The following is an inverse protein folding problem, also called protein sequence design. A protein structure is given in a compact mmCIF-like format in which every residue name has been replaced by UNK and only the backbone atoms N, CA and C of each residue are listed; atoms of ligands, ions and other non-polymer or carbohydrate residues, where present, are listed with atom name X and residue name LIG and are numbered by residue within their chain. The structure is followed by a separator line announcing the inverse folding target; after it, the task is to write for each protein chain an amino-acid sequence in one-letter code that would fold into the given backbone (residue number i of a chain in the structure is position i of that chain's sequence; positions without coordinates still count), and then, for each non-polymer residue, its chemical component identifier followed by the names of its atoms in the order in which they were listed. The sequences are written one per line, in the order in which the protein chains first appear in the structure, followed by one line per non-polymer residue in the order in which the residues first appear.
data_IF_271546395884
#
_entry.id   IF_271546395884
#
_cell.length_a   1.000
_cell.length_b   1.000
_cell.length_c   1.000
_cell.angle_alpha   90.00
_cell.angle_beta   90.00
_cell.angle_gamma   90.00
#
_symmetry.space_group_name_H-M   'P 1'
#
loop_
_entity.id
_entity.type
_entity.pdbx_description
1 polymer ?
#
# COMPACT_ATOMS: atom_id res chain seq x y z
N UNK A 1 -61.42 -64.80 29.13
CA UNK A 1 -60.92 -62.93 28.41
C UNK A 1 -59.28 -63.07 28.98
N UNK A 2 -58.42 -63.49 28.01
CA UNK A 2 -57.19 -62.75 28.18
C UNK A 2 -56.58 -61.29 27.91
N UNK A 3 -56.96 -60.74 28.46
CA UNK A 3 -56.29 -58.79 28.21
C UNK A 3 -54.43 -59.03 27.89
N UNK A 4 -54.56 -58.89 26.18
CA UNK A 4 -53.65 -58.71 25.86
C UNK A 4 -52.50 -57.73 26.66
N UNK A 5 -51.56 -57.05 26.93
CA UNK A 5 -50.66 -56.28 27.69
C UNK A 5 -50.71 -55.19 26.03
N UNK A 6 -51.09 -54.10 26.90
CA UNK A 6 -50.98 -52.88 25.67
C UNK A 6 -49.36 -52.23 25.90
N UNK A 7 -48.78 -53.07 24.56
CA UNK A 7 -47.39 -52.75 24.56
C UNK A 7 -47.65 -51.29 24.11
N UNK A 8 -47.05 -49.95 24.71
CA UNK A 8 -46.63 -48.43 24.73
C UNK A 8 -45.65 -48.57 23.88
N UNK A 9 -45.72 -48.44 22.96
CA UNK A 9 -44.53 -47.84 21.79
C UNK A 9 -43.59 -46.55 22.59
N UNK A 10 -42.22 -46.57 22.71
CA UNK A 10 -41.90 -45.20 23.33
C UNK A 10 -41.68 -44.19 22.30
N UNK A 11 -42.48 -43.41 22.81
CA UNK A 11 -42.43 -42.01 22.01
C UNK A 11 -41.22 -41.60 22.04
N UNK A 12 -40.53 -41.36 20.77
CA UNK A 12 -39.07 -40.79 19.75
C UNK A 12 -39.18 -39.42 20.01
N UNK A 13 -38.93 -39.10 21.36
CA UNK A 13 -38.87 -37.47 21.26
C UNK A 13 -37.35 -37.19 20.72
N UNK A 14 -37.73 -36.64 19.08
CA UNK A 14 -36.30 -36.20 18.38
C UNK A 14 -36.11 -35.12 19.11
N UNK A 15 -35.52 -34.90 20.17
CA UNK A 15 -34.98 -33.17 20.39
C UNK A 15 -33.86 -32.89 19.78
N UNK A 16 -34.12 -31.48 19.07
CA UNK A 16 -32.80 -31.20 18.20
C UNK A 16 -31.95 -30.66 19.27
N UNK A 17 -30.67 -30.64 19.46
CA UNK A 17 -30.22 -30.01 20.58
C UNK A 17 -29.65 -28.61 19.64
N UNK A 18 -30.03 -27.71 19.96
CA UNK A 18 -28.97 -26.27 19.55
C UNK A 18 -28.32 -26.30 20.05
N UNK A 19 -27.58 -26.56 20.89
CA UNK A 19 -25.61 -26.38 21.13
C UNK A 19 -25.06 -26.31 19.99
N UNK A 20 -24.89 -27.89 19.42
CA UNK A 20 -23.92 -27.99 18.22
C UNK A 20 -24.37 -26.73 17.08
N UNK A 21 -24.96 -26.40 17.17
CA UNK A 21 -25.63 -25.55 15.78
C UNK A 21 -25.16 -23.57 16.44
N UNK A 22 -25.01 -23.61 18.03
CA UNK A 22 -24.70 -22.82 18.47
C UNK A 22 -23.18 -22.62 18.11
N UNK A 23 -22.48 -23.14 18.24
CA UNK A 23 -20.95 -23.44 18.83
C UNK A 23 -20.39 -23.33 16.82
N UNK A 24 -21.13 -23.45 16.10
CA UNK A 24 -21.01 -23.66 14.74
C UNK A 24 -20.88 -22.26 14.45
N UNK A 25 -22.38 -21.68 14.85
CA UNK A 25 -22.62 -20.23 14.35
C UNK A 25 -21.48 -18.89 15.41
N UNK A 26 -21.49 -19.49 16.24
CA UNK A 26 -19.99 -18.41 17.10
C UNK A 26 -18.91 -18.55 16.41
N UNK A 27 -18.34 -20.21 15.98
CA UNK A 27 -17.24 -20.38 15.62
C UNK A 27 -17.33 -19.60 14.51
N UNK A 28 -18.48 -19.35 13.32
CA UNK A 28 -18.40 -18.55 12.28
C UNK A 28 -18.22 -17.19 12.55
N UNK A 29 -18.74 -17.14 13.58
CA UNK A 29 -19.14 -15.11 13.87
C UNK A 29 -17.58 -15.13 13.97
N UNK A 30 -16.81 -15.99 14.78
CA UNK A 30 -15.68 -15.38 15.00
C UNK A 30 -14.40 -15.42 13.85
N UNK A 31 -14.77 -15.92 12.79
CA UNK A 31 -14.21 -16.44 11.87
C UNK A 31 -14.12 -14.86 11.08
N UNK A 32 -14.96 -14.87 10.92
CA UNK A 32 -16.00 -13.64 9.84
C UNK A 32 -15.23 -12.43 10.75
N UNK A 33 -15.23 -12.29 12.22
CA UNK A 33 -14.50 -11.00 12.89
C UNK A 33 -13.28 -11.05 12.64
N UNK A 34 -12.45 -11.65 12.61
CA UNK A 34 -11.62 -12.18 12.41
C UNK A 34 -10.78 -11.72 10.24
N UNK A 35 -10.99 -12.40 9.79
CA UNK A 35 -11.33 -11.97 8.56
C UNK A 35 -12.19 -10.78 8.12
N UNK A 36 -12.57 -9.64 8.42
CA UNK A 36 -13.16 -8.77 8.13
C UNK A 36 -12.00 -7.78 7.77
N UNK A 37 -12.30 -7.70 6.06
CA UNK A 37 -11.01 -7.22 5.22
C UNK A 37 -11.04 -5.74 5.71
N UNK A 38 -9.86 -5.28 6.13
CA UNK A 38 -10.05 -3.93 5.95
C UNK A 38 -9.60 -3.50 4.82
N UNK A 39 -10.84 -2.90 4.74
CA UNK A 39 -11.29 -2.48 3.12
C UNK A 39 -10.11 -0.87 3.44
N UNK A 40 -9.13 -1.12 2.94
CA UNK A 40 -8.41 0.10 3.16
C UNK A 40 -9.09 0.72 1.42
N UNK A 41 -9.40 2.05 1.56
CA UNK A 41 -9.70 2.26 0.56
C UNK A 41 -8.43 2.81 -0.05
N UNK A 42 -7.91 1.75 -0.75
CA UNK A 42 -7.05 2.25 -1.24
C UNK A 42 -6.91 3.62 -2.60
N UNK A 43 -6.08 4.21 -2.35
CA UNK A 43 -5.86 5.35 -3.58
C UNK A 43 -5.54 4.50 -4.27
N UNK A 44 -6.63 3.94 -5.93
CA UNK A 44 -5.84 3.14 -6.79
C UNK A 44 -4.53 4.02 -7.52
N UNK A 45 -3.55 4.13 -6.78
CA UNK A 45 -2.25 4.30 -7.49
C UNK A 45 -1.87 3.20 -8.47
N UNK A 46 -1.99 3.53 -9.85
CA UNK A 46 -1.41 2.42 -10.54
C UNK A 46 0.06 2.46 -10.04
N UNK A 47 0.66 1.46 -9.03
CA UNK A 47 1.79 0.93 -9.26
C UNK A 47 1.97 0.64 -10.47
N UNK A 48 3.24 1.01 -10.93
CA UNK A 48 3.75 -0.09 -12.22
C UNK A 48 3.90 -1.45 -11.47
N UNK A 49 3.28 -2.24 -11.86
CA UNK A 49 3.61 -3.73 -11.50
C UNK A 49 5.55 -3.67 -11.26
N UNK A 50 6.09 -4.15 -9.92
CA UNK A 50 7.50 -3.66 -9.85
C UNK A 50 7.43 -5.27 -10.23
N UNK A 51 7.50 -5.96 -11.07
CA UNK A 51 9.01 -6.76 -12.03
C UNK A 51 9.94 -5.79 -11.82
N UNK A 52 10.80 -6.02 -11.13
CA UNK A 52 11.65 -5.61 -10.50
C UNK A 52 12.98 -5.63 -11.88
N UNK A 53 12.48 -4.95 -13.22
CA UNK A 53 12.90 -4.71 -13.64
C UNK A 53 14.44 -3.84 -13.63
N UNK A 54 15.40 -4.30 -13.29
CA UNK A 54 16.40 -2.74 -13.25
C UNK A 54 16.00 -2.17 -14.25
N UNK A 55 15.91 -1.14 -13.42
CA UNK A 55 15.57 0.35 -14.31
C UNK A 55 16.53 0.83 -15.05
N UNK A 56 16.68 0.80 -16.63
CA UNK A 56 17.77 0.82 -16.89
C UNK A 56 18.04 2.60 -16.72
N UNK A 57 18.69 3.32 -16.18
CA UNK A 57 18.63 4.50 -15.71
C UNK A 57 19.68 5.01 -16.20
N UNK A 58 20.06 4.35 -17.84
CA UNK A 58 20.80 4.29 -19.02
C UNK A 58 20.33 5.52 -20.21
N UNK A 59 19.12 5.76 -20.36
CA UNK A 59 18.70 7.09 -21.48
C UNK A 59 18.18 8.20 -20.97
N UNK A 60 17.38 8.26 -19.67
CA UNK A 60 16.74 9.23 -18.96
C UNK A 60 16.98 9.55 -17.60
N UNK A 61 18.02 10.56 -16.77
CA UNK A 61 18.03 10.62 -15.72
C UNK A 61 16.82 11.27 -14.87
N UNK A 62 15.89 9.75 -14.18
CA UNK A 62 15.21 10.33 -13.50
C UNK A 62 15.43 11.34 -12.16
N UNK A 63 14.34 11.55 -11.92
CA UNK A 63 14.11 12.97 -11.25
C UNK A 63 13.42 12.32 -9.21
N UNK A 64 14.43 12.02 -8.45
CA UNK A 64 14.28 11.38 -7.44
C UNK A 64 14.17 12.60 -6.48
N UNK A 65 12.95 11.93 -5.52
CA UNK A 65 12.78 12.79 -4.35
C UNK A 65 12.70 12.27 -3.31
N UNK A 66 14.02 12.70 -2.05
CA UNK A 66 13.78 11.91 -1.02
C UNK A 66 13.55 12.60 0.50
N UNK A 67 12.95 11.26 1.35
CA UNK A 67 12.89 12.04 2.52
C UNK A 67 13.83 11.41 3.28
N UNK A 68 14.07 12.43 4.56
CA UNK A 68 15.17 11.70 5.47
C UNK A 68 14.44 11.26 6.79
N UNK A 69 14.87 10.98 7.65
CA UNK A 69 14.23 10.44 8.69
C UNK A 69 13.83 12.20 9.78
N UNK A 70 13.86 12.91 9.39
CA UNK A 70 13.55 14.13 9.93
C UNK A 70 11.84 14.74 9.35
N UNK A 71 11.86 13.98 7.92
CA UNK A 71 10.99 14.78 6.95
C UNK A 71 11.29 15.83 6.45
N UNK A 72 12.68 16.22 6.14
CA UNK A 72 13.54 16.96 5.28
C UNK A 72 13.21 16.39 3.36
N UNK A 73 13.33 17.10 2.65
CA UNK A 73 13.25 16.93 1.33
C UNK A 73 14.53 16.87 0.54
N UNK A 74 14.76 16.33 -0.32
CA UNK A 74 15.96 16.43 -1.06
C UNK A 74 15.49 16.31 -2.47
N UNK A 75 15.87 16.73 -3.60
CA UNK A 75 16.22 16.44 -5.05
C UNK A 75 17.14 15.78 -5.46
N UNK A 76 17.28 15.05 -6.64
CA UNK A 76 18.90 15.00 -7.02
C UNK A 76 18.66 15.67 -8.05
N UNK A 77 20.41 15.92 -8.19
CA UNK A 77 20.83 16.90 -9.33
C UNK A 77 20.81 15.87 -10.85
N UNK A 78 20.93 16.39 -12.00
CA UNK A 78 20.61 16.16 -13.21
C UNK A 78 22.09 16.13 -13.97
N UNK A 79 22.75 16.67 -13.32
CA UNK A 79 24.72 16.57 -14.02
C UNK A 79 24.91 15.12 -14.60
N UNK A 80 25.31 15.32 -15.68
CA UNK A 80 25.45 13.57 -16.11
C UNK A 80 26.39 13.13 -15.19
N UNK A 81 27.67 13.66 -14.71
CA UNK A 81 28.81 13.15 -14.18
C UNK A 81 29.14 12.71 -13.03
N UNK A 82 27.51 12.84 -11.95
CA UNK A 82 27.48 12.02 -10.77
C UNK A 82 26.53 11.21 -11.03
N UNK A 83 26.95 10.35 -10.86
CA UNK A 83 26.93 8.61 -10.74
C UNK A 83 26.23 8.59 -9.18
N UNK A 84 26.61 9.27 -8.30
CA UNK A 84 26.41 9.12 -7.09
C UNK A 84 24.91 10.01 -6.81
N UNK A 85 23.93 9.65 -6.50
CA UNK A 85 22.60 9.93 -5.90
C UNK A 85 23.24 11.34 -4.34
N UNK A 86 23.72 12.53 -5.36
CA UNK A 86 24.32 13.14 -4.53
C UNK A 86 23.70 13.74 -3.78
N UNK A 87 23.57 13.93 -2.24
CA UNK A 87 22.91 14.94 -1.01
C UNK A 87 22.18 15.89 -1.68
N UNK A 88 20.97 15.28 -2.51
CA UNK A 88 20.45 16.99 -2.77
C UNK A 88 20.02 18.16 -1.66
N UNK A 89 19.83 19.16 -2.35
CA UNK A 89 19.75 19.94 -1.09
C UNK A 89 18.89 20.32 -0.79
N UNK A 90 19.03 20.54 0.90
CA UNK A 90 17.24 20.72 1.62
C UNK A 90 16.20 21.73 0.90
N UNK A 91 15.43 21.67 0.43
CA UNK A 91 14.77 22.84 -0.39
C UNK A 91 13.32 22.57 0.30
N UNK A 92 12.28 23.30 0.44
CA UNK A 92 11.47 23.14 1.11
C UNK A 92 10.33 22.62 -0.23
N UNK A 93 9.02 22.18 -0.12
CA UNK A 93 8.46 21.43 -1.20
C UNK A 93 8.05 21.83 -1.69
N UNK A 94 7.26 23.28 -1.77
CA UNK A 94 6.93 24.57 -2.73
C UNK A 94 7.82 24.36 -4.17
N UNK A 95 9.30 24.78 -3.57
CA UNK A 95 10.46 24.91 -4.77
C UNK A 95 10.65 23.02 -5.21
N UNK A 96 10.70 22.42 -4.74
CA UNK A 96 11.06 21.04 -5.34
C UNK A 96 9.66 20.78 -6.39
N UNK A 97 8.70 21.11 -6.31
CA UNK A 97 7.07 21.35 -6.95
C UNK A 97 7.46 21.91 -7.96
N UNK A 98 7.84 23.15 -7.67
CA UNK A 98 8.69 23.89 -9.12
C UNK A 98 9.80 23.63 -10.42
N UNK A 99 10.63 22.83 -8.93
CA UNK A 99 11.68 22.41 -10.13
C UNK A 99 11.10 21.01 -10.64
N UNK A 100 10.76 20.19 -10.26
CA UNK A 100 9.84 18.95 -10.58
C UNK A 100 8.95 19.35 -12.10
N UNK A 101 8.11 20.28 -11.83
CA UNK A 101 7.36 20.93 -13.00
C UNK A 101 8.43 21.28 -14.40
N UNK A 102 9.41 22.06 -14.14
CA UNK A 102 10.31 22.63 -15.35
C UNK A 102 11.20 21.42 -15.48
N UNK A 103 11.42 20.78 -14.64
CA UNK A 103 12.07 19.30 -15.57
C UNK A 103 11.11 18.47 -16.27
N UNK A 104 9.75 18.36 -16.15
CA UNK A 104 8.77 17.97 -17.12
C UNK A 104 8.24 18.82 -18.18
N UNK A 105 8.17 20.08 -18.34
CA UNK A 105 8.45 20.68 -19.46
C UNK A 105 9.78 20.22 -20.39
N UNK A 106 10.72 20.30 -19.81
CA UNK A 106 11.95 20.22 -20.67
C UNK A 106 11.71 18.56 -21.12
N UNK A 107 11.40 17.82 -20.20
CA UNK A 107 11.62 16.40 -20.39
C UNK A 107 10.61 15.86 -20.36
N UNK A 108 9.21 15.74 -20.82
CA UNK A 108 7.67 15.55 -21.10
C UNK A 108 7.78 13.63 -20.05
N UNK A 109 9.15 12.88 -20.89
CA UNK A 109 8.70 11.54 -20.78
C UNK A 109 9.87 11.08 -19.63
N UNK A 110 10.57 12.57 -18.57
CA UNK A 110 11.28 11.90 -17.39
C UNK A 110 10.52 11.45 -16.34
N UNK A 111 10.48 10.28 -15.53
CA UNK A 111 10.38 9.19 -14.62
C UNK A 111 10.85 10.09 -13.43
N UNK A 112 9.21 10.45 -12.53
CA UNK A 112 9.58 10.97 -11.09
C UNK A 112 9.15 9.51 -10.21
N UNK A 113 10.36 9.80 -9.26
CA UNK A 113 10.32 8.37 -8.19
C UNK A 113 10.43 9.13 -6.70
N UNK A 114 9.59 8.43 -5.80
CA UNK A 114 10.21 9.55 -4.21
C UNK A 114 11.15 7.77 -3.65
N UNK A 115 11.72 8.41 -2.96
CA UNK A 115 12.23 7.52 -2.23
C UNK A 115 12.33 7.93 -0.79
N UNK A 116 11.79 7.11 0.34
CA UNK A 116 11.34 7.54 2.07
C UNK A 116 12.65 6.71 2.48
N UNK A 117 13.24 7.57 3.81
CA UNK A 117 14.09 6.42 4.60
C UNK A 117 13.06 5.50 5.05
N UNK A 118 13.64 4.04 5.76
CA UNK A 118 13.16 3.22 6.46
C UNK A 118 12.24 3.88 7.64
N UNK A 119 12.35 4.73 8.63
CA UNK A 119 12.14 5.23 9.35
C UNK A 119 10.83 6.27 8.77
N UNK A 120 10.95 6.62 8.23
CA UNK A 120 10.09 7.93 7.49
C UNK A 120 8.36 7.31 7.69
N UNK A 121 7.46 7.99 8.26
CA UNK A 121 5.86 7.61 8.39
C UNK A 121 5.09 7.24 6.75
N UNK A 122 4.64 6.36 6.61
CA UNK A 122 4.23 5.85 5.60
C UNK A 122 3.37 7.34 5.14
N UNK A 123 2.22 7.81 6.04
CA UNK A 123 1.39 9.13 5.56
C UNK A 123 2.32 10.55 4.99
N UNK A 124 3.41 10.24 5.18
CA UNK A 124 4.54 11.41 4.87
C UNK A 124 4.53 11.22 3.46
N UNK A 125 5.34 9.91 3.08
CA UNK A 125 5.33 9.69 1.51
C UNK A 125 4.10 9.82 0.94
N UNK A 126 2.99 9.27 1.50
CA UNK A 126 1.47 9.24 0.73
C UNK A 126 1.17 11.21 0.70
N UNK A 127 2.04 11.95 1.48
CA UNK A 127 1.07 13.37 1.42
C UNK A 127 1.83 14.18 0.16
N UNK A 128 3.29 13.49 0.36
CA UNK A 128 4.03 14.03 -0.80
C UNK A 128 4.03 13.69 -2.06
N UNK A 129 3.26 12.38 -2.04
CA UNK A 129 2.89 12.10 -3.90
C UNK A 129 1.95 12.63 -4.01
N UNK A 130 0.51 12.65 -3.01
CA UNK A 130 -0.89 13.57 -3.88
C UNK A 130 -0.61 15.01 -3.76
N UNK A 131 0.48 15.98 -3.23
CA UNK A 131 1.36 17.25 -3.17
C UNK A 131 1.57 17.43 -4.73
N UNK A 132 2.38 15.78 -5.33
CA UNK A 132 3.42 16.30 -6.34
C UNK A 132 2.22 16.00 -8.03
N UNK A 133 1.18 15.06 -7.41
CA UNK A 133 0.01 14.81 -8.55
C UNK A 133 -0.77 16.05 -8.42
N UNK A 134 -0.91 16.62 -7.36
CA UNK A 134 -1.83 18.29 -7.48
C UNK A 134 -1.38 19.21 -8.32
N UNK A 135 0.30 19.10 -8.43
CA UNK A 135 0.99 19.89 -8.96
C UNK A 135 1.65 19.63 -10.94
N UNK A 136 0.84 18.42 -11.19
CA UNK A 136 0.52 17.98 -12.47
C UNK A 136 1.72 17.14 -12.66
N UNK A 137 2.18 16.25 -11.43
CA UNK A 137 3.12 14.88 -11.62
C UNK A 137 2.21 13.94 -12.21
N UNK A 138 1.73 13.37 -12.86
CA UNK A 138 0.82 12.36 -13.74
C UNK A 138 1.66 10.71 -12.95
N UNK A 139 3.20 10.60 -13.25
CA UNK A 139 3.39 9.11 -12.72
C UNK A 139 4.57 9.64 -11.68
N UNK A 140 4.09 8.40 -11.31
CA UNK A 140 5.60 9.02 -9.44
C UNK A 140 5.91 7.12 -9.40
N UNK A 141 6.64 7.04 -9.14
CA UNK A 141 7.29 5.83 -8.34
C UNK A 141 7.84 5.78 -7.28
N UNK A 142 7.61 4.52 -6.20
CA UNK A 142 8.22 4.50 -5.29
C UNK A 142 9.59 3.45 -5.65
N UNK A 143 10.54 4.21 -4.52
CA UNK A 143 11.69 4.09 -4.91
C UNK A 143 12.22 3.16 -3.28
N UNK A 144 12.28 1.74 -3.54
CA UNK A 144 12.14 1.32 -2.13
C UNK A 144 13.82 0.44 -2.10
N UNK A 145 14.83 0.51 -0.90
CA UNK A 145 15.54 0.29 -0.70
C UNK A 145 15.68 -1.70 -0.44
N UNK A 146 15.86 -2.14 -1.51
CA UNK A 146 15.75 -4.00 -1.23
C UNK A 146 16.55 -4.43 0.19
N UNK A 147 15.87 -5.26 0.86
CA UNK A 147 16.52 -5.47 2.01
C UNK A 147 17.67 -6.67 1.62
N UNK A 148 19.00 -6.04 1.71
CA UNK A 148 19.69 -7.66 1.98
C UNK A 148 19.48 -8.89 3.08
#
# INVERSE_FOLDING_TARGET
MIALPHRSRPKIEAQINIVPYIDVMLVLLVIFMMTTPIIEQGIEVDLPTAEANIVDFSEQHPTIITINKQGDYFINSLDENTSKITDGKLLPLGIIAGMVQARLELYPQMKVFVRGDREVAYGTVVSLMSFLQNNGVEKIGVVTDSPN
#
